data_IF_951021194057
#
_entry.id   IF_951021194057
#
_cell.length_a   1.000
_cell.length_b   1.000
_cell.length_c   1.000
_cell.angle_alpha   90.00
_cell.angle_beta   90.00
_cell.angle_gamma   90.00
#
_symmetry.space_group_name_H-M   'P 1'
#
loop_
_entity.id
_entity.type
_entity.pdbx_description
1 polymer ?
#
# COMPACT_ATOMS: atom_id res chain seq x y z
N UNK A 1 21.49 1.66 -2.11
CA UNK A 1 21.56 0.60 -2.91
C UNK A 1 20.62 -0.49 -1.69
N UNK A 2 19.46 0.20 -1.86
CA UNK A 2 18.05 -0.62 -0.96
C UNK A 2 17.97 -2.04 -0.50
N UNK A 3 18.53 -3.05 0.23
CA UNK A 3 18.81 -4.56 0.48
C UNK A 3 17.11 -5.04 -0.04
N UNK A 4 17.64 -5.79 -1.42
CA UNK A 4 16.61 -6.07 -2.16
C UNK A 4 15.91 -7.41 -2.02
N UNK A 5 16.18 -7.72 -0.31
CA UNK A 5 15.64 -8.74 0.07
C UNK A 5 14.73 -8.63 1.46
N UNK A 6 13.65 -9.79 1.59
CA UNK A 6 12.64 -9.45 2.69
C UNK A 6 12.36 -11.00 3.01
N UNK A 7 12.00 -10.90 4.35
CA UNK A 7 11.69 -11.96 5.33
C UNK A 7 10.59 -12.53 5.07
N UNK A 8 10.23 -13.84 4.40
CA UNK A 8 8.44 -14.11 4.19
C UNK A 8 8.75 -15.83 5.15
N UNK A 9 7.19 -16.30 5.43
CA UNK A 9 7.19 -17.57 5.49
C UNK A 9 7.26 -18.45 4.65
N UNK A 10 7.61 -19.24 4.03
CA UNK A 10 8.15 -20.00 3.19
C UNK A 10 7.35 -21.75 3.63
N UNK A 11 6.35 -21.94 2.92
CA UNK A 11 5.83 -23.98 3.33
C UNK A 11 7.10 -24.80 2.56
N UNK A 12 8.18 -25.36 3.25
CA UNK A 12 8.91 -26.48 3.03
C UNK A 12 8.55 -27.65 1.93
N UNK A 13 7.06 -27.79 2.13
CA UNK A 13 6.78 -29.00 0.97
C UNK A 13 6.19 -28.06 -0.58
N UNK A 14 5.10 -27.10 -0.25
CA UNK A 14 4.78 -26.89 -1.73
C UNK A 14 5.38 -25.65 -1.99
N UNK A 15 6.42 -24.99 -1.13
CA UNK A 15 6.92 -23.52 -1.44
C UNK A 15 6.01 -22.44 -1.76
N UNK A 16 4.72 -22.68 -0.85
CA UNK A 16 3.46 -21.17 -1.47
C UNK A 16 4.40 -20.23 0.15
N UNK A 17 4.19 -19.10 -0.07
CA UNK A 17 4.08 -18.12 0.85
C UNK A 17 3.32 -17.95 1.67
N UNK A 18 2.94 -17.73 3.42
CA UNK A 18 1.94 -17.76 4.49
C UNK A 18 2.30 -16.35 5.06
N UNK A 19 1.34 -15.88 5.18
CA UNK A 19 1.80 -14.59 6.63
C UNK A 19 1.60 -15.24 7.72
N UNK A 20 0.86 -16.36 8.50
CA UNK A 20 0.41 -16.72 9.46
C UNK A 20 1.92 -18.10 9.44
N UNK A 21 2.82 -18.39 8.96
CA UNK A 21 3.71 -19.34 8.92
C UNK A 21 3.12 -20.93 9.35
N UNK A 22 2.10 -20.88 9.06
CA UNK A 22 1.42 -22.62 8.58
C UNK A 22 0.99 -22.64 7.47
N UNK A 23 1.18 -23.64 6.51
CA UNK A 23 0.89 -23.53 5.30
C UNK A 23 -0.39 -25.32 5.93
N UNK A 24 -1.87 -24.57 5.29
CA UNK A 24 -2.68 -25.44 5.53
C UNK A 24 -3.29 -26.43 4.76
N UNK A 25 -2.16 -26.26 3.48
CA UNK A 25 -2.71 -27.35 2.25
C UNK A 25 -1.97 -28.63 3.04
N UNK A 26 -0.74 -28.57 3.08
CA UNK A 26 0.54 -29.34 3.34
C UNK A 26 0.39 -29.57 4.90
N UNK A 27 -0.57 -28.99 5.87
CA UNK A 27 -0.81 -29.29 7.48
C UNK A 27 0.85 -29.01 8.04
N UNK A 28 2.15 -28.40 7.71
CA UNK A 28 2.98 -27.91 7.74
C UNK A 28 3.33 -26.54 8.53
N UNK A 29 4.51 -26.66 9.04
CA UNK A 29 5.01 -25.19 9.76
C UNK A 29 5.78 -24.68 8.61
N UNK A 30 5.52 -23.35 8.68
CA UNK A 30 6.54 -22.57 7.35
C UNK A 30 7.74 -22.24 8.06
N UNK A 31 9.38 -21.87 7.38
CA UNK A 31 10.32 -21.54 7.73
C UNK A 31 10.32 -19.99 6.99
N UNK A 32 10.79 -19.72 8.26
CA UNK A 32 11.25 -18.39 7.84
C UNK A 32 12.79 -18.47 6.05
N UNK A 33 12.50 -17.20 5.27
CA UNK A 33 13.46 -17.39 4.19
C UNK A 33 13.40 -15.96 4.00
N UNK A 34 14.25 -15.75 3.10
CA UNK A 34 14.91 -14.54 2.72
C UNK A 34 14.93 -14.51 0.75
N UNK A 35 14.21 -13.83 0.42
CA UNK A 35 14.00 -13.42 -0.88
C UNK A 35 13.70 -12.37 -1.51
N UNK A 36 14.00 -12.46 -2.69
CA UNK A 36 14.23 -11.33 -3.10
C UNK A 36 13.02 -10.21 -3.12
N UNK A 37 12.91 -8.96 -3.24
CA UNK A 37 11.58 -8.33 -3.30
C UNK A 37 11.17 -8.41 -4.56
N UNK A 38 9.73 -8.43 -5.38
CA UNK A 38 9.11 -8.69 -6.25
C UNK A 38 8.91 -7.49 -6.84
N UNK A 39 9.13 -7.18 -7.94
CA UNK A 39 8.69 -5.47 -9.01
C UNK A 39 7.53 -6.25 -9.89
N UNK A 40 6.58 -5.23 -10.14
CA UNK A 40 5.53 -5.39 -10.96
C UNK A 40 6.21 -4.05 -11.62
N UNK A 41 5.85 -4.20 -12.80
CA UNK A 41 5.72 -2.87 -13.77
C UNK A 41 4.29 -3.13 -14.90
N UNK A 42 3.56 -1.71 -14.56
CA UNK A 42 2.17 -1.77 -15.60
C UNK A 42 1.44 -0.50 -15.60
N UNK A 43 0.73 -0.08 -15.82
CA UNK A 43 -0.32 1.08 -15.61
C UNK A 43 -1.42 0.82 -14.72
N UNK A 44 -1.19 1.64 -13.43
CA UNK A 44 -2.08 1.25 -12.26
C UNK A 44 -2.92 2.54 -12.03
N UNK A 45 -4.25 1.86 -12.30
CA UNK A 45 -5.32 3.15 -11.33
C UNK A 45 -5.41 2.86 -9.92
N UNK A 46 -5.73 3.86 -9.32
CA UNK A 46 -6.19 4.21 -7.78
C UNK A 46 -7.73 3.82 -7.32
N UNK A 47 -7.97 2.63 -6.83
CA UNK A 47 -9.30 2.19 -7.00
C UNK A 47 -10.07 1.82 -5.56
N UNK A 48 -9.37 1.99 -4.48
CA UNK A 48 -10.00 2.33 -3.17
C UNK A 48 -8.90 2.46 -2.26
N UNK A 49 -9.10 3.16 -1.07
CA UNK A 49 -8.20 3.26 -0.05
C UNK A 49 -8.31 2.20 1.42
N UNK A 50 -7.70 1.75 2.07
CA UNK A 50 -7.78 1.16 3.10
C UNK A 50 -6.92 1.95 5.11
N UNK A 51 -7.57 1.72 5.40
CA UNK A 51 -7.37 2.33 7.19
C UNK A 51 -7.44 1.33 8.28
N UNK A 52 -6.59 1.10 8.82
CA UNK A 52 -6.33 0.22 10.45
C UNK A 52 -5.81 0.87 11.01
N UNK A 53 -5.58 0.33 12.34
CA UNK A 53 -4.96 1.07 13.68
C UNK A 53 -4.17 1.14 13.47
N UNK A 54 -2.86 0.86 12.15
CA UNK A 54 -1.17 0.58 12.20
C UNK A 54 -1.05 0.85 11.50
N UNK A 55 -1.90 1.65 10.21
CA UNK A 55 -1.56 1.60 9.04
C UNK A 55 -2.61 2.42 7.98
N UNK A 56 -2.45 3.43 6.94
CA UNK A 56 -3.53 3.39 5.73
C UNK A 56 -2.92 3.70 5.07
N UNK A 57 -3.67 3.26 3.56
CA UNK A 57 -3.02 3.47 2.21
C UNK A 57 -4.24 3.11 1.56
N UNK A 58 -3.27 3.35 0.07
CA UNK A 58 -4.36 3.16 -1.44
C UNK A 58 -4.02 2.09 -1.71
N UNK A 59 -5.24 1.42 -2.41
CA UNK A 59 -5.14 0.05 -3.13
C UNK A 59 -5.29 0.77 -4.94
N UNK A 60 -4.08 -0.09 -5.53
CA UNK A 60 -4.15 0.12 -6.87
C UNK A 60 -4.26 -1.20 -7.24
N UNK A 61 -4.75 -0.94 -8.92
CA UNK A 61 -5.26 -2.29 -9.48
C UNK A 61 -4.42 -1.75 -11.11
N UNK A 62 -4.05 -2.94 -11.44
CA UNK A 62 -3.16 -3.13 -12.37
C UNK A 62 -4.26 -3.30 -13.49
N UNK A 63 -4.49 -2.07 -14.50
CA UNK A 63 -5.47 -2.13 -15.95
C UNK A 63 -5.38 -3.38 -16.43
N UNK A 64 -4.57 -3.93 -17.09
CA UNK A 64 -4.34 -5.40 -18.21
C UNK A 64 -4.75 -6.46 -16.96
N UNK A 65 -4.11 -7.00 -15.58
CA UNK A 65 -4.25 -8.20 -15.41
C UNK A 65 -5.53 -7.72 -13.89
N UNK A 66 -5.99 -6.74 -13.78
CA UNK A 66 -6.91 -6.55 -12.40
C UNK A 66 -6.97 -7.17 -10.88
N UNK A 67 -4.99 -6.95 -11.15
CA UNK A 67 -4.58 -7.62 -9.83
C UNK A 67 -4.40 -6.42 -9.14
N UNK A 68 -4.53 -6.74 -7.98
CA UNK A 68 -4.66 -5.52 -6.70
C UNK A 68 -3.44 -5.22 -6.35
N UNK A 69 -3.12 -4.16 -6.07
CA UNK A 69 -1.80 -4.56 -4.58
C UNK A 69 -2.07 -2.91 -3.77
N UNK A 70 -1.90 -3.29 -2.40
CA UNK A 70 -1.30 -1.80 -1.92
C UNK A 70 -0.67 -1.37 -1.62
N UNK A 71 -0.84 0.51 -1.49
CA UNK A 71 0.03 1.11 -1.32
C UNK A 71 0.20 1.75 0.10
N UNK A 72 1.15 1.80 0.81
CA UNK A 72 1.01 2.42 2.16
C UNK A 72 1.23 3.91 1.98
N UNK A 73 1.04 4.22 2.74
CA UNK A 73 0.47 6.29 2.98
C UNK A 73 1.74 6.83 3.28
N UNK A 74 2.72 6.28 3.30
CA UNK A 74 4.23 6.34 3.76
C UNK A 74 4.71 6.83 2.67
N UNK A 75 4.56 5.82 1.13
CA UNK A 75 5.42 5.60 0.70
C UNK A 75 4.71 6.50 -0.83
N UNK A 76 3.45 6.63 -0.50
CA UNK A 76 2.62 7.51 -1.31
C UNK A 76 3.04 9.13 -0.99
N UNK A 77 3.14 9.32 0.37
CA UNK A 77 3.53 10.95 0.97
C UNK A 77 5.08 10.80 0.37
N UNK A 78 5.81 9.80 0.34
CA UNK A 78 7.31 10.09 -0.08
C UNK A 78 7.72 10.49 -1.41
N UNK A 79 6.01 9.71 -2.21
CA UNK A 79 6.28 9.82 -3.95
C UNK A 79 5.74 11.23 -3.96
N UNK A 80 4.66 11.65 -3.31
CA UNK A 80 4.10 13.05 -3.43
C UNK A 80 4.70 14.16 -2.92
N UNK A 81 5.88 14.34 -2.21
CA UNK A 81 6.50 15.18 -1.41
C UNK A 81 7.59 15.86 -2.73
N UNK A 82 7.16 17.31 -2.68
CA UNK A 82 7.53 18.17 -3.24
C UNK A 82 6.85 18.52 -4.85
N UNK A 83 5.68 17.46 -5.16
CA UNK A 83 5.12 17.80 -6.25
C UNK A 83 4.17 19.08 -6.02
N UNK A 84 3.89 19.50 -7.14
CA UNK A 84 2.77 21.00 -7.18
C UNK A 84 1.47 20.66 -7.31
N UNK A 85 0.45 20.38 -6.22
CA UNK A 85 -0.34 21.02 -6.12
C UNK A 85 -1.14 22.42 -7.31
N UNK A 86 -1.47 21.75 -8.18
CA UNK A 86 -1.68 23.60 -9.06
C UNK A 86 -3.45 23.06 -8.99
N UNK A 87 -4.06 24.65 -8.92
CA UNK A 87 -5.12 25.25 -8.83
C UNK A 87 -5.89 24.28 -8.13
N UNK A 88 -5.79 24.54 -6.88
CA UNK A 88 -6.93 23.67 -6.30
C UNK A 88 -7.30 24.41 -4.41
N UNK A 89 -8.57 24.12 -4.29
CA UNK A 89 -9.36 25.08 -3.34
C UNK A 89 -9.46 24.67 -1.75
N UNK A 90 -8.70 24.81 -0.71
CA UNK A 90 -8.67 24.57 0.36
C UNK A 90 -9.41 24.89 1.23
N UNK A 91 -10.05 24.03 2.21
CA UNK A 91 -11.34 24.37 2.77
C UNK A 91 -10.39 24.18 4.58
N UNK A 92 -10.55 25.01 5.34
CA UNK A 92 -9.80 24.66 6.27
C UNK A 92 -10.52 23.72 7.50
N UNK A 93 -10.50 23.01 8.22
CA UNK A 93 -11.36 22.00 8.74
C UNK A 93 -10.36 21.42 10.46
N UNK A 94 -11.23 21.63 11.46
CA UNK A 94 -11.03 21.58 12.61
C UNK A 94 -11.40 19.59 13.33
N UNK A 95 -10.49 19.46 13.88
CA UNK A 95 -10.97 17.96 14.41
C UNK A 95 -10.36 17.89 16.01
N UNK A 96 -11.22 18.24 16.20
CA UNK A 96 -11.39 18.71 18.29
C UNK A 96 -10.34 19.67 17.96
N UNK A 97 -8.92 19.60 18.57
CA UNK A 97 -8.03 20.47 19.04
C UNK A 97 -7.41 20.84 17.80
N UNK A 98 -6.92 19.67 16.64
CA UNK A 98 -6.20 19.54 15.51
C UNK A 98 -6.52 20.72 14.53
N UNK A 99 -6.28 21.49 13.72
CA UNK A 99 -6.91 22.18 12.86
C UNK A 99 -5.77 21.26 11.07
N UNK A 100 -6.20 21.32 10.17
CA UNK A 100 -5.82 20.66 8.94
C UNK A 100 -6.84 21.40 7.88
N UNK A 101 -6.26 20.86 6.54
CA UNK A 101 -7.09 21.50 5.05
C UNK A 101 -7.51 20.27 4.65
N UNK A 102 -8.14 20.58 3.86
CA UNK A 102 -9.13 19.72 2.99
C UNK A 102 -8.92 19.95 1.29
N UNK A 103 -8.43 18.99 0.76
CA UNK A 103 -8.39 19.68 -1.08
C UNK A 103 -10.07 19.98 -1.17
N UNK A 104 -10.84 21.01 -1.73
CA UNK A 104 -12.23 20.94 -2.70
C UNK A 104 -12.30 21.21 -3.85
N UNK A 105 -12.86 20.38 -4.90
CA UNK A 105 -13.07 20.18 -6.11
C UNK A 105 -13.97 21.54 -6.68
N UNK A 106 -14.95 21.80 -5.29
CA UNK A 106 -16.29 22.70 -5.83
C UNK A 106 -15.74 23.99 -5.38
N UNK A 107 -15.45 24.85 -6.36
CA UNK A 107 -15.71 26.52 -5.63
C UNK A 107 -17.27 26.87 -5.57
N UNK A 108 -17.38 26.61 -4.07
CA UNK A 108 -18.66 27.06 -3.36
C UNK A 108 -18.75 28.67 -3.86
N UNK A 109 -19.73 28.67 -5.39
CA UNK A 109 -19.67 30.41 -5.75
C UNK A 109 -20.66 31.04 -4.37
#
# INVERSE_FOLDING_TARGET
>A
MANGKINVYMCPTCGNEYERGYCYDCRCRCHKTTRDKRQVFGDFTIVDWFSSRSSAGLIVEDTRSGQRYPLYMSDVFDFINGSQLTSRTLEETKKGSAYGWKVITKEVA
#
